data_IF_835759143607
#
_entry.id   IF_835759143607
#
_cell.length_a   1.000
_cell.length_b   1.000
_cell.length_c   1.000
_cell.angle_alpha   90.00
_cell.angle_beta   90.00
_cell.angle_gamma   90.00
#
_symmetry.space_group_name_H-M   'P 1'
#
loop_
_entity.id
_entity.type
_entity.pdbx_description
1 polymer ?
#
# COMPACT_ATOMS: atom_id res chain seq x y z
N UNK A 1 -0.51 -18.14 -16.04
CA UNK A 1 0.48 -17.02 -15.13
C UNK A 1 -0.46 -16.84 -14.19
N UNK A 2 -1.58 -15.97 -14.51
CA UNK A 2 -2.83 -15.96 -13.79
C UNK A 2 -2.78 -16.44 -12.89
N UNK A 3 -3.32 -18.07 -12.62
CA UNK A 3 -3.55 -19.43 -11.83
C UNK A 3 -2.57 -19.64 -10.85
N UNK A 4 -1.37 -19.31 -11.40
CA UNK A 4 0.21 -19.76 -10.85
C UNK A 4 0.07 -18.11 -9.26
N UNK A 5 -0.03 -17.20 -9.82
CA UNK A 5 -0.27 -16.20 -9.03
C UNK A 5 -1.17 -16.49 -7.54
N UNK A 6 -2.26 -16.48 -8.12
CA UNK A 6 -3.15 -16.91 -7.49
C UNK A 6 -3.16 -17.50 -6.08
N UNK A 7 -2.56 -18.64 -6.56
CA UNK A 7 -1.96 -19.70 -5.47
C UNK A 7 -1.28 -19.67 -4.37
N UNK A 8 0.37 -18.64 -4.99
CA UNK A 8 0.65 -18.01 -3.96
C UNK A 8 0.15 -16.91 -2.90
N UNK A 9 -0.53 -15.89 -3.83
CA UNK A 9 -1.21 -14.65 -3.34
C UNK A 9 -2.02 -14.92 -2.05
N UNK A 10 -2.77 -16.04 -1.88
CA UNK A 10 -4.27 -16.30 -1.07
C UNK A 10 -3.86 -16.41 0.37
N UNK A 11 -2.58 -16.50 0.87
CA UNK A 11 -2.29 -15.66 2.22
C UNK A 11 -1.00 -15.23 2.21
N UNK A 12 -0.31 -14.92 1.48
CA UNK A 12 1.11 -14.21 1.35
C UNK A 12 0.81 -12.55 0.91
N UNK A 13 1.09 -11.81 1.97
CA UNK A 13 1.13 -10.05 2.40
C UNK A 13 2.36 -9.46 1.33
N UNK A 14 3.54 -10.62 0.96
CA UNK A 14 5.10 -10.01 0.37
C UNK A 14 4.26 -9.83 -1.20
N UNK A 15 3.48 -11.11 -1.59
CA UNK A 15 3.18 -11.77 -3.21
C UNK A 15 1.81 -10.94 -3.56
N UNK A 16 1.62 -10.00 -2.90
CA UNK A 16 0.25 -9.14 -2.64
C UNK A 16 0.69 -7.96 -2.94
N UNK A 17 1.77 -7.36 -2.36
CA UNK A 17 2.55 -6.36 -2.05
C UNK A 17 3.15 -6.07 -3.50
N UNK A 18 3.80 -7.00 -4.05
CA UNK A 18 4.49 -7.25 -5.52
C UNK A 18 3.68 -7.09 -6.42
N UNK A 19 2.45 -7.90 -6.56
CA UNK A 19 1.81 -7.89 -7.88
C UNK A 19 1.15 -6.43 -7.66
N UNK A 20 0.84 -5.37 -6.92
CA UNK A 20 0.57 -4.22 -6.22
C UNK A 20 1.26 -3.31 -7.09
N UNK A 21 2.78 -3.04 -6.61
CA UNK A 21 3.88 -2.36 -7.09
C UNK A 21 4.32 -2.68 -8.13
N UNK A 22 3.99 -3.76 -9.01
CA UNK A 22 4.31 -4.43 -10.68
C UNK A 22 3.75 -3.86 -11.13
N UNK A 23 1.88 -3.46 -10.54
CA UNK A 23 0.72 -3.00 -11.42
C UNK A 23 1.07 -1.22 -11.55
N UNK A 24 1.22 -0.94 -10.15
CA UNK A 24 1.86 0.40 -10.25
C UNK A 24 2.45 1.20 -11.20
N UNK A 25 3.71 0.06 -11.49
CA UNK A 25 5.38 0.58 -12.20
C UNK A 25 4.50 0.57 -13.66
N UNK A 26 4.25 -0.36 -14.37
CA UNK A 26 4.12 -0.97 -15.23
C UNK A 26 2.71 -0.03 -16.26
N UNK A 27 1.60 -0.03 -15.23
CA UNK A 27 -0.01 0.31 -15.64
C UNK A 27 -0.66 1.74 -15.11
N UNK A 28 0.26 2.32 -14.51
CA UNK A 28 -0.51 3.58 -13.65
C UNK A 28 -1.46 5.00 -14.47
N UNK A 29 -1.34 4.41 -15.51
CA UNK A 29 -2.09 5.39 -16.31
C UNK A 29 -3.72 4.51 -16.81
N UNK A 30 -3.87 3.07 -16.29
CA UNK A 30 -4.80 2.64 -16.76
C UNK A 30 -5.80 2.66 -15.32
N UNK A 31 -6.88 2.94 -15.57
CA UNK A 31 -7.55 3.30 -13.97
C UNK A 31 -8.09 1.63 -13.70
N UNK A 32 -8.61 0.60 -14.32
CA UNK A 32 -8.77 -0.76 -14.12
C UNK A 32 -7.74 -1.10 -13.46
N UNK A 33 -6.00 -1.12 -14.19
CA UNK A 33 -5.01 -1.76 -13.53
C UNK A 33 -4.79 -1.12 -12.05
N UNK A 34 -5.03 -0.10 -11.86
CA UNK A 34 -5.12 0.89 -10.68
C UNK A 34 -5.77 0.25 -9.65
N UNK A 35 -7.29 -0.02 -9.86
CA UNK A 35 -7.61 -0.82 -8.82
C UNK A 35 -7.43 -2.38 -8.53
N UNK A 36 -7.42 -2.66 -9.61
CA UNK A 36 -6.40 -4.11 -9.30
C UNK A 36 -5.61 -4.26 -8.04
N UNK A 37 -4.72 -2.69 -8.65
CA UNK A 37 -3.47 -2.61 -7.44
C UNK A 37 -3.80 -2.34 -6.32
N UNK A 38 -4.82 -1.14 -5.93
CA UNK A 38 -5.14 -1.19 -4.93
C UNK A 38 -6.17 -2.20 -4.01
N UNK A 39 -6.70 -2.86 -4.71
CA UNK A 39 -7.12 -4.54 -4.11
C UNK A 39 -6.10 -5.20 -3.68
N UNK A 40 -5.07 -5.80 -4.12
CA UNK A 40 -4.13 -6.37 -3.62
C UNK A 40 -3.16 -5.50 -2.75
N UNK A 41 -2.92 -4.37 -2.61
CA UNK A 41 -2.30 -3.39 -1.94
C UNK A 41 -2.69 -3.51 -0.17
N UNK A 42 -4.23 -3.77 -0.90
CA UNK A 42 -5.50 -3.80 0.59
C UNK A 42 -5.46 -5.32 1.10
N UNK A 43 -5.28 -6.23 0.22
CA UNK A 43 -5.01 -7.76 0.84
C UNK A 43 -3.20 -7.69 1.50
N UNK A 44 -2.57 -7.30 1.17
CA UNK A 44 -1.23 -7.15 1.37
C UNK A 44 -1.40 -6.87 2.88
N UNK A 45 -1.81 -5.61 3.08
CA UNK A 45 -2.16 -4.55 4.35
C UNK A 45 -3.03 -5.37 5.18
N UNK A 46 -4.38 -5.89 5.10
CA UNK A 46 -4.70 -6.81 5.71
C UNK A 46 -4.19 -8.40 6.22
N UNK A 47 -3.46 -8.94 5.74
CA UNK A 47 -2.73 -10.22 5.55
C UNK A 47 -1.41 -9.96 6.64
N UNK A 48 -0.43 -9.01 6.30
CA UNK A 48 0.69 -8.65 6.85
C UNK A 48 1.06 -7.45 7.66
N UNK A 49 1.82 -7.87 8.82
CA UNK A 49 1.75 -6.76 10.34
C UNK A 49 3.47 -5.67 9.59
N UNK A 50 3.83 -5.76 8.57
CA UNK A 50 4.52 -4.45 8.29
C UNK A 50 3.92 -3.16 7.96
N UNK A 51 4.29 -1.92 8.17
CA UNK A 51 3.92 -0.61 7.95
C UNK A 51 3.87 -0.17 6.69
N UNK A 52 5.08 -1.24 6.33
CA UNK A 52 5.24 -1.11 4.41
C UNK A 52 4.26 -1.50 3.55
N UNK A 53 3.04 -2.54 3.98
CA UNK A 53 2.13 -2.78 3.36
C UNK A 53 1.47 -1.98 3.55
N UNK A 54 0.88 -1.28 4.31
CA UNK A 54 -0.10 -0.04 4.82
C UNK A 54 1.03 1.29 4.25
N UNK A 55 2.06 1.37 4.08
CA UNK A 55 2.41 2.43 3.51
C UNK A 55 2.78 2.26 2.25
N UNK A 56 2.62 1.16 1.38
CA UNK A 56 2.54 1.07 -0.11
C UNK A 56 0.87 0.95 -0.17
N UNK A 57 0.01 0.53 0.65
CA UNK A 57 -1.96 0.69 0.00
C UNK A 57 -2.20 2.23 0.48
N UNK A 58 -1.56 3.17 0.98
CA UNK A 58 -2.13 4.47 1.61
C UNK A 58 -1.18 5.18 -0.02
N UNK A 59 -0.13 4.78 -0.37
CA UNK A 59 0.43 5.57 -1.38
C UNK A 59 -0.35 5.36 -2.68
N UNK A 60 -1.11 4.27 -3.26
CA UNK A 60 -1.94 3.81 -4.09
C UNK A 60 -3.06 4.23 -3.98
N UNK A 61 -4.01 4.05 -2.68
CA UNK A 61 -4.95 4.93 -2.46
C UNK A 61 -4.95 6.34 -2.72
N UNK A 62 -4.08 7.23 -2.89
CA UNK A 62 -3.95 8.56 -3.27
C UNK A 62 -3.79 8.32 -4.39
N UNK A 63 -2.91 7.71 -5.51
CA UNK A 63 -3.21 7.81 -6.53
C UNK A 63 -3.62 7.17 -7.41
N UNK A 64 -4.83 6.88 -6.87
CA UNK A 64 -6.77 6.49 -6.87
C UNK A 64 -7.69 7.64 -6.67
N UNK A 65 -7.28 8.98 -5.98
CA UNK A 65 -8.03 9.94 -5.63
C UNK A 65 -8.53 9.38 -4.11
N UNK A 66 -8.22 8.33 -3.92
CA UNK A 66 -9.35 8.39 -2.34
C UNK A 66 -8.24 8.70 -1.46
N UNK A 67 -8.10 9.83 -1.19
CA UNK A 67 -7.24 10.74 -0.32
C UNK A 67 -7.65 10.63 1.57
N UNK A 68 -9.01 10.58 1.73
CA UNK A 68 -8.99 10.36 2.99
C UNK A 68 -8.63 8.78 3.34
N UNK A 69 -8.95 7.64 2.64
CA UNK A 69 -8.35 6.63 2.93
C UNK A 69 -7.35 6.21 3.10
N UNK A 70 -6.38 7.04 2.16
CA UNK A 70 -4.65 7.21 2.27
C UNK A 70 -4.16 7.19 3.31
N UNK A 71 -4.89 8.77 3.88
CA UNK A 71 -4.44 9.29 5.31
C UNK A 71 -5.18 8.31 6.48
N UNK A 72 -6.09 7.63 6.62
CA UNK A 72 -5.90 6.66 7.40
C UNK A 72 -5.06 5.12 7.07
N UNK A 73 -4.55 4.96 6.10
CA UNK A 73 -3.80 3.67 5.92
C UNK A 73 -2.67 4.49 6.52
N UNK A 74 -1.82 5.84 5.78
CA UNK A 74 -0.73 5.96 6.48
C UNK A 74 -0.82 5.97 8.01
N UNK A 75 -1.99 6.39 8.47
CA UNK A 75 -2.04 6.61 10.06
C UNK A 75 -2.16 5.04 10.69
N UNK A 76 -2.50 4.09 10.17
CA UNK A 76 -2.22 2.59 10.35
C UNK A 76 -0.89 2.80 10.80
N UNK A 77 -0.26 2.84 9.22
CA UNK A 77 1.66 2.65 9.05
C UNK A 77 2.04 3.02 10.18
N UNK A 78 1.89 4.48 10.75
CA UNK A 78 2.79 5.28 11.84
C UNK A 78 2.53 4.15 12.92
N UNK A 79 1.43 4.04 13.11
CA UNK A 79 1.02 3.30 14.89
C UNK A 79 1.80 1.92 14.65
N UNK A 80 1.95 1.24 13.76
CA UNK A 80 3.20 -0.05 13.44
C UNK A 80 4.65 0.25 13.49
N UNK A 81 4.99 1.48 13.36
CA UNK A 81 6.02 1.81 13.03
C UNK A 81 6.77 1.93 14.64
N UNK A 82 7.93 0.82 14.95
CA UNK A 82 8.41 0.60 16.20
C UNK A 82 9.16 2.37 16.29
N UNK A 83 8.76 2.80 17.87
CA UNK A 83 9.31 3.85 18.15
C UNK A 83 10.74 3.98 18.19
N UNK A 84 11.61 2.83 17.89
CA UNK A 84 13.14 3.04 17.80
C UNK A 84 13.42 3.36 16.70
N UNK A 85 12.72 3.18 15.45
CA UNK A 85 12.37 3.35 14.14
C UNK A 85 12.26 5.03 13.46
N UNK A 86 12.86 5.62 13.85
CA UNK A 86 13.19 6.91 13.94
C UNK A 86 13.02 7.90 11.94
N UNK A 87 13.30 6.38 11.39
CA UNK A 87 13.84 6.48 9.79
C UNK A 87 12.59 6.17 9.38
N UNK A 88 11.55 4.85 9.44
CA UNK A 88 10.62 4.71 9.54
C UNK A 88 9.26 5.65 9.52
N UNK A 89 9.31 6.21 10.64
CA UNK A 89 8.60 7.08 11.69
C UNK A 89 8.04 8.48 10.75
N UNK A 90 9.76 8.73 10.15
CA UNK A 90 9.55 10.09 9.51
C UNK A 90 9.43 9.52 8.06
N UNK A 91 9.74 8.82 7.45
CA UNK A 91 8.31 8.39 5.86
C UNK A 91 7.24 8.88 6.20
N UNK A 92 7.12 7.88 6.79
CA UNK A 92 5.46 8.07 7.20
C UNK A 92 4.82 9.02 7.10
N UNK A 93 5.22 9.44 8.63
CA UNK A 93 4.98 11.14 8.56
C UNK A 93 5.25 12.19 7.60
N UNK A 94 6.14 12.02 6.67
CA UNK A 94 6.43 12.87 5.46
C UNK A 94 5.29 12.71 4.53
N UNK A 95 4.70 11.33 4.14
CA UNK A 95 3.55 11.12 3.65
C UNK A 95 2.33 11.56 3.75
N UNK A 96 2.02 11.13 5.60
CA UNK A 96 0.66 12.01 6.20
C UNK A 96 1.05 13.42 5.87
N UNK A 97 1.76 13.91 6.10
CA UNK A 97 1.84 15.27 5.92
C UNK A 97 1.54 15.81 4.05
N UNK A 98 2.26 15.31 3.29
CA UNK A 98 1.28 15.32 2.02
C UNK A 98 -0.07 14.91 1.50
N UNK A 99 -0.51 14.25 2.04
CA UNK A 99 -1.75 13.86 1.85
C UNK A 99 -2.81 14.83 2.26
N UNK A 100 -2.41 15.77 3.61
CA UNK A 100 -2.87 16.81 4.05
C UNK A 100 -2.97 18.04 3.49
N UNK A 101 -1.79 18.31 2.55
CA UNK A 101 -1.43 19.61 1.59
C UNK A 101 -1.74 19.40 0.48
N UNK A 102 -2.27 18.39 -0.21
CA UNK A 102 -3.21 18.33 -1.32
C UNK A 102 -4.26 18.42 -1.58
#
# INVERSE_FOLDING_TARGET
AKDYLKKIAKDNAEAHSEIATTIVSSFASDPKAMKDAEDYAGQAAKLGESYEYYYTYAIILNQNGKKDQALDAAKAALEMVKDTDRASSNLVMVLIRKLQEG
#
